data_IF_310134688981
#
_entry.id   IF_310134688981
#
_cell.length_a   1.000
_cell.length_b   1.000
_cell.length_c   1.000
_cell.angle_alpha   90.00
_cell.angle_beta   90.00
_cell.angle_gamma   90.00
#
_symmetry.space_group_name_H-M   'P 1'
#
loop_
_entity.id
_entity.type
_entity.pdbx_description
1 polymer ?
#
# COMPACT_ATOMS: atom_id res chain seq x y z
N UNK A 1 21.72 -12.61 7.65
CA UNK A 1 21.54 -11.58 8.14
C UNK A 1 20.69 -10.63 7.41
N UNK A 2 19.39 -10.23 7.61
CA UNK A 2 18.74 -9.39 6.60
C UNK A 2 18.89 -8.19 6.72
N UNK A 3 20.39 -7.78 6.83
CA UNK A 3 20.68 -6.24 6.96
C UNK A 3 20.78 -5.42 5.52
N UNK A 4 20.23 -5.01 5.26
CA UNK A 4 20.10 -4.23 4.11
C UNK A 4 20.82 -2.77 4.01
N UNK A 5 21.82 -3.29 2.95
CA UNK A 5 22.83 -2.21 2.29
C UNK A 5 22.42 -1.25 1.07
N UNK A 6 21.91 0.22 1.09
CA UNK A 6 21.59 1.32 0.20
C UNK A 6 19.63 0.81 0.46
N UNK A 7 19.53 2.25 -0.41
CA UNK A 7 18.19 2.20 -0.21
C UNK A 7 16.82 1.03 -1.34
N UNK A 8 16.36 0.18 -0.61
CA UNK A 8 15.65 -0.46 -1.42
C UNK A 8 14.69 -0.46 -2.14
N UNK A 9 14.36 -0.63 -3.44
CA UNK A 9 13.92 0.03 -4.33
C UNK A 9 12.82 -1.35 -4.91
N UNK A 10 11.43 -1.31 -5.24
CA UNK A 10 11.24 -2.66 -6.09
C UNK A 10 10.92 -2.17 -7.60
N UNK A 11 9.93 -3.22 -7.95
CA UNK A 11 9.70 -3.15 -9.56
C UNK A 11 7.96 -2.43 -9.77
N UNK A 12 7.79 -2.27 -8.50
CA UNK A 12 6.19 -1.48 -9.28
C UNK A 12 5.54 -0.85 -10.16
N UNK A 13 4.96 -1.06 -11.50
CA UNK A 13 4.89 -0.27 -12.56
C UNK A 13 4.34 0.96 -12.12
N UNK A 14 3.99 2.12 -13.63
CA UNK A 14 4.14 3.28 -13.39
C UNK A 14 2.76 4.07 -12.69
N UNK A 15 2.24 4.76 -12.16
CA UNK A 15 0.51 4.99 -11.92
C UNK A 15 0.50 6.01 -10.89
N UNK A 16 -0.14 6.27 -10.38
CA UNK A 16 -0.35 7.38 -9.81
C UNK A 16 -1.29 6.61 -7.98
N UNK A 17 -0.39 7.35 -7.08
CA UNK A 17 -1.07 7.12 -5.81
C UNK A 17 -1.65 8.71 -5.10
N UNK A 18 -2.62 8.41 -5.20
CA UNK A 18 -3.47 9.76 -4.26
C UNK A 18 -4.33 9.88 -2.74
N UNK A 19 -4.15 10.58 -2.08
CA UNK A 19 -5.25 10.38 -0.74
C UNK A 19 -6.02 11.56 -0.45
N UNK A 20 -7.43 11.31 0.10
CA UNK A 20 -7.50 12.89 0.91
C UNK A 20 -8.51 11.98 2.37
N UNK A 21 -9.01 12.99 2.94
CA UNK A 21 -9.59 12.54 4.38
C UNK A 21 -11.12 12.97 4.06
N UNK A 22 -11.94 11.58 4.36
CA UNK A 22 -13.46 11.57 4.07
C UNK A 22 -13.60 11.85 5.91
N UNK A 23 -15.57 12.44 5.77
CA UNK A 23 -15.98 12.60 7.33
C UNK A 23 -16.70 11.26 7.55
N UNK A 24 -15.37 10.34 7.69
CA UNK A 24 -16.21 8.86 8.22
C UNK A 24 -15.22 8.09 9.03
N UNK A 25 -15.76 7.85 10.35
CA UNK A 25 -14.97 7.07 10.80
C UNK A 25 -15.27 5.53 10.72
N UNK A 26 -13.85 4.52 11.00
CA UNK A 26 -13.30 3.67 10.47
C UNK A 26 -14.35 2.62 11.89
N UNK A 27 -14.62 1.42 11.60
CA UNK A 27 -14.99 0.59 12.74
C UNK A 27 -13.77 0.35 13.44
N UNK A 28 -14.17 0.72 14.78
CA UNK A 28 -12.91 0.67 16.31
C UNK A 28 -11.95 2.51 16.22
N UNK A 29 -12.31 2.59 15.40
CA UNK A 29 -11.68 4.66 15.03
C UNK A 29 -12.41 5.17 15.14
N UNK A 30 -13.13 5.53 16.67
CA UNK A 30 -14.61 6.09 16.65
C UNK A 30 -14.61 7.43 16.76
N UNK A 31 -13.14 8.62 16.96
CA UNK A 31 -12.48 9.96 17.55
C UNK A 31 -12.06 10.52 16.75
N UNK A 32 -11.80 9.34 15.19
CA UNK A 32 -11.45 10.01 14.02
C UNK A 32 -12.01 10.22 13.22
N UNK A 33 -11.39 10.61 11.58
CA UNK A 33 -12.02 10.86 10.45
C UNK A 33 -10.93 9.44 9.56
N UNK A 34 -11.41 9.47 8.43
CA UNK A 34 -10.97 7.91 7.98
C UNK A 34 -9.36 8.79 6.33
N UNK A 35 -8.87 9.05 6.51
CA UNK A 35 -7.84 8.90 5.60
C UNK A 35 -7.88 7.89 4.16
N UNK A 36 -8.43 7.99 2.73
CA UNK A 36 -8.78 7.11 1.97
C UNK A 36 -7.47 7.38 0.84
N UNK A 37 -6.81 6.46 1.17
CA UNK A 37 -5.73 6.46 -0.12
C UNK A 37 -6.80 5.63 -1.47
N UNK A 38 -5.97 6.37 -2.99
CA UNK A 38 -6.44 5.63 -4.14
C UNK A 38 -5.55 4.85 -4.82
N UNK A 39 -5.01 4.16 -5.11
CA UNK A 39 -3.92 3.60 -5.70
C UNK A 39 -4.41 3.75 -7.24
N UNK A 40 -4.06 3.82 -8.93
CA UNK A 40 -3.99 3.85 -10.19
C UNK A 40 -3.15 3.26 -10.91
N UNK A 41 -2.83 2.05 -11.20
CA UNK A 41 -2.15 1.81 -12.16
C UNK A 41 -2.58 1.02 -13.39
N UNK A 42 -2.23 1.29 -14.89
CA UNK A 42 -2.75 0.95 -15.66
C UNK A 42 -2.31 -0.07 -16.32
N UNK A 43 -3.20 -0.90 -17.10
CA UNK A 43 -1.85 -2.13 -17.75
C UNK A 43 -0.67 -1.73 -18.85
N UNK A 44 0.05 -2.53 -18.46
CA UNK A 44 1.40 -1.85 -19.64
C UNK A 44 2.40 -2.90 -19.86
N UNK A 45 3.60 -2.69 -19.98
CA UNK A 45 4.89 -3.31 -20.79
C UNK A 45 5.69 -3.67 -19.81
N UNK A 46 6.15 -4.59 -19.21
CA UNK A 46 7.08 -4.57 -18.11
C UNK A 46 8.13 -3.72 -18.72
N UNK A 47 9.07 -3.44 -17.53
CA UNK A 47 10.35 -2.94 -17.93
C UNK A 47 10.75 -3.49 -16.06
N UNK A 48 12.36 -3.45 -16.26
CA UNK A 48 13.48 -3.70 -17.22
C UNK A 48 13.44 -4.48 -18.64
N UNK A 49 12.92 -5.97 -17.93
CA UNK A 49 12.78 -7.02 -18.98
C UNK A 49 11.66 -6.48 -20.47
N UNK A 50 12.04 -6.71 -21.45
CA UNK A 50 11.73 -5.65 -22.90
C UNK A 50 10.41 -6.92 -23.06
N UNK A 51 9.01 -6.26 -23.03
CA UNK A 51 8.41 -6.83 -24.08
C UNK A 51 7.00 -7.42 -23.16
N UNK A 52 7.44 -7.98 -22.31
CA UNK A 52 5.87 -8.61 -21.56
C UNK A 52 4.60 -7.86 -21.47
N UNK A 53 3.99 -7.71 -21.97
CA UNK A 53 2.41 -7.36 -21.32
C UNK A 53 2.12 -7.31 -19.76
N UNK A 54 1.76 -6.34 -19.19
CA UNK A 54 1.11 -6.99 -17.56
C UNK A 54 -0.30 -6.67 -17.49
N UNK A 55 -1.47 -7.16 -17.38
CA UNK A 55 -2.74 -6.79 -16.53
C UNK A 55 -2.53 -6.15 -15.49
N UNK A 56 -3.84 -5.01 -15.28
CA UNK A 56 -4.11 -4.32 -13.55
C UNK A 56 -5.41 -4.47 -13.51
N UNK A 57 -6.04 -5.66 -12.81
CA UNK A 57 -6.93 -5.41 -11.99
C UNK A 57 -7.43 -5.01 -11.16
N UNK A 58 -8.48 -4.22 -10.99
CA UNK A 58 -9.80 -3.58 -9.81
C UNK A 58 -8.90 -2.63 -9.75
N UNK A 59 -8.13 -1.59 -10.31
CA UNK A 59 -7.95 -0.01 -9.91
C UNK A 59 -9.00 0.53 -10.59
N UNK A 60 -9.08 1.77 -9.69
CA UNK A 60 -8.46 1.49 -8.94
C UNK A 60 -8.79 1.49 -7.43
N UNK A 61 -7.68 1.15 -6.69
CA UNK A 61 -7.62 0.21 -5.66
C UNK A 61 -8.16 1.79 -4.55
N UNK A 62 -8.97 1.35 -3.89
CA UNK A 62 -9.30 2.35 -2.84
C UNK A 62 -8.47 1.76 -1.10
N UNK A 63 -8.28 2.23 -0.67
CA UNK A 63 -7.53 2.01 0.97
C UNK A 63 -7.80 2.87 1.91
N UNK A 64 -7.76 2.40 3.12
CA UNK A 64 -8.12 2.96 4.44
C UNK A 64 -7.73 3.00 5.22
N UNK A 65 -7.20 4.53 6.03
CA UNK A 65 -6.15 4.42 7.27
C UNK A 65 -7.50 5.45 8.04
N UNK A 66 -7.52 5.27 9.59
CA UNK A 66 -7.87 6.37 11.04
C UNK A 66 -6.70 7.83 9.91
N UNK A 67 -7.66 8.66 10.27
CA UNK A 67 -7.34 9.49 9.97
C UNK A 67 -7.02 10.22 11.74
N UNK A 68 -5.62 9.17 12.42
CA UNK A 68 -5.07 9.83 13.78
C UNK A 68 -3.53 9.89 13.35
N UNK A 69 -2.97 10.46 14.53
CA UNK A 69 -1.45 10.30 14.54
C UNK A 69 -0.62 8.91 14.31
N UNK A 70 -1.16 8.22 14.59
CA UNK A 70 -0.44 6.77 14.17
C UNK A 70 -0.55 5.96 12.80
N UNK A 71 -1.95 6.72 12.27
CA UNK A 71 -2.14 6.71 10.67
C UNK A 71 -2.22 7.21 9.86
N UNK A 72 -1.87 8.66 9.95
CA UNK A 72 -1.04 10.04 9.41
C UNK A 72 0.79 9.30 9.43
N UNK A 73 1.14 8.59 10.43
CA UNK A 73 2.54 8.21 10.49
C UNK A 73 2.41 7.03 8.90
N UNK A 74 1.79 6.14 9.60
CA UNK A 74 1.23 4.72 8.23
C UNK A 74 1.40 5.27 6.58
N UNK A 75 0.48 6.78 6.61
CA UNK A 75 0.55 6.92 5.56
C UNK A 75 1.51 8.22 4.90
N UNK A 76 2.33 8.42 5.92
CA UNK A 76 3.59 9.11 5.13
C UNK A 76 4.57 8.16 4.98
N UNK A 77 4.98 6.97 5.29
CA UNK A 77 5.75 5.84 5.18
C UNK A 77 5.52 4.89 3.59
N UNK A 78 3.90 5.59 3.48
CA UNK A 78 3.32 4.44 2.53
C UNK A 78 3.58 5.60 1.11
N UNK A 79 3.67 6.66 1.48
CA UNK A 79 3.96 7.57 0.49
C UNK A 79 5.63 7.48 0.23
N UNK A 80 6.39 7.20 0.68
CA UNK A 80 8.10 6.74 0.66
C UNK A 80 7.76 5.39 -0.03
N UNK A 81 7.17 4.04 0.65
CA UNK A 81 7.14 2.92 0.05
C UNK A 81 6.96 2.88 -1.94
N UNK A 82 5.92 4.33 -1.93
CA UNK A 82 5.41 4.22 -3.11
C UNK A 82 6.03 5.09 -4.26
N UNK A 83 6.61 5.84 -3.47
CA UNK A 83 8.07 6.71 -4.39
C UNK A 83 9.38 5.48 -4.72
N UNK A 84 9.43 4.27 -3.62
CA UNK A 84 10.35 3.55 -3.74
C UNK A 84 9.90 2.54 -4.60
N UNK A 85 8.64 2.48 -5.30
CA UNK A 85 7.67 1.10 -5.72
C UNK A 85 8.11 -0.22 -5.21
N UNK A 86 7.52 -0.04 -3.73
CA UNK A 86 7.09 -1.23 -3.19
C UNK A 86 6.20 -1.44 -2.87
N UNK A 87 5.08 -0.88 -2.84
CA UNK A 87 3.75 -1.17 -3.27
C UNK A 87 2.88 -2.26 -3.51
N UNK A 88 3.12 -2.24 -5.26
CA UNK A 88 2.78 -3.31 -6.18
C UNK A 88 3.94 -4.08 -6.68
N UNK A 89 3.82 -5.36 -7.25
CA UNK A 89 5.05 -5.44 -7.93
C UNK A 89 3.90 -5.91 -9.03
N UNK A 90 4.78 -6.59 -10.06
CA UNK A 90 4.10 -7.68 -11.28
C UNK A 90 3.91 -9.03 -11.27
N UNK A 91 3.05 -9.83 -10.58
CA UNK A 91 3.62 -11.39 -10.53
C UNK A 91 2.19 -12.33 -10.70
N UNK A 92 1.98 -13.00 -9.60
CA UNK A 92 0.91 -14.13 -9.93
C UNK A 92 -0.11 -14.04 -8.94
N UNK A 93 -1.10 -13.53 -9.49
CA UNK A 93 -2.44 -13.07 -8.22
C UNK A 93 -2.86 -14.29 -7.65
N UNK A 94 -2.67 -14.53 -5.69
CA UNK A 94 -3.17 -15.42 -5.05
C UNK A 94 -4.60 -15.48 -5.29
N UNK A 95 -5.53 -14.42 -5.87
CA UNK A 95 -6.74 -14.55 -5.40
C UNK A 95 -7.28 -15.23 -7.07
N UNK A 96 -6.77 -15.35 -8.32
CA UNK A 96 -7.19 -15.30 -9.53
C UNK A 96 -6.07 -16.66 -9.84
N UNK A 97 -4.90 -16.64 -9.71
CA UNK A 97 -3.84 -17.74 -10.41
C UNK A 97 -3.71 -16.48 -11.92
N UNK A 98 -3.99 -15.38 -12.09
CA UNK A 98 -3.45 -14.53 -13.07
C UNK A 98 -2.04 -14.36 -12.92
N UNK A 99 -1.08 -14.68 -13.82
CA UNK A 99 0.07 -14.22 -14.23
C UNK A 99 0.34 -13.36 -14.76
N UNK A 100 1.50 -12.33 -14.66
CA UNK A 100 1.69 -11.54 -15.21
C UNK A 100 0.76 -9.99 -14.93
N UNK A 101 0.39 -10.01 -13.69
CA UNK A 101 -0.47 -8.80 -13.26
C UNK A 101 -0.26 -8.07 -11.97
N UNK A 102 -0.79 -6.87 -12.33
CA UNK A 102 -0.47 -6.49 -10.95
C UNK A 102 -0.77 -6.86 -9.57
N UNK A 103 0.17 -7.54 -9.12
CA UNK A 103 -0.46 -7.43 -7.00
C UNK A 103 -0.04 -6.61 -6.03
N UNK A 104 -0.57 -6.56 -5.09
CA UNK A 104 0.04 -6.13 -3.41
C UNK A 104 1.60 -7.16 -3.40
N UNK A 105 2.64 -6.00 -2.97
CA UNK A 105 3.81 -6.29 -2.67
C UNK A 105 3.97 -6.18 -1.09
N UNK A 106 3.96 -7.22 -0.14
CA UNK A 106 4.80 -7.31 1.27
C UNK A 106 3.52 -6.33 2.50
N UNK A 107 3.38 -5.19 1.79
CA UNK A 107 2.61 -4.42 2.50
C UNK A 107 1.13 -4.67 2.61
N UNK A 108 0.18 -4.64 3.56
CA UNK A 108 -0.73 -5.10 3.34
C UNK A 108 -1.83 -3.11 3.78
N UNK A 109 -2.98 -3.76 2.92
CA UNK A 109 -3.86 -2.62 2.88
C UNK A 109 -4.88 -2.44 3.31
N UNK A 110 -6.14 -2.36 3.87
CA UNK A 110 -7.68 -2.58 4.76
C UNK A 110 -7.90 -1.70 2.80
N UNK A 111 -8.76 -2.76 2.27
CA UNK A 111 -9.77 -2.24 1.14
C UNK A 111 -11.05 -2.59 1.40
N UNK A 112 -11.54 -2.85 2.74
CA UNK A 112 -12.89 -3.13 3.22
C UNK A 112 -12.91 -1.56 4.02
N UNK A 113 -13.90 -1.00 4.09
CA UNK A 113 -14.56 0.12 4.57
C UNK A 113 -15.41 -0.47 6.15
N UNK A 114 -16.18 -0.50 5.78
CA UNK A 114 -17.51 -1.17 6.77
C UNK A 114 -17.44 -2.17 7.59
N UNK A 115 -16.64 -3.04 6.90
CA UNK A 115 -16.83 -4.34 7.74
C UNK A 115 -15.27 -5.26 7.75
N UNK A 116 -15.19 -6.64 7.56
CA UNK A 116 -13.89 -6.95 7.53
C UNK A 116 -14.93 -8.63 7.31
N UNK A 117 -15.59 -8.61 6.29
CA UNK A 117 -15.94 -9.97 5.93
C UNK A 117 -15.13 -10.33 4.95
N UNK A 118 -14.06 -9.66 4.06
CA UNK A 118 -12.79 -10.48 3.33
C UNK A 118 -11.40 -10.97 4.47
N UNK A 119 -11.32 -9.72 5.52
CA UNK A 119 -9.84 -9.98 6.11
C UNK A 119 -8.90 -9.14 5.87
N UNK A 120 -10.06 -8.05 4.99
CA UNK A 120 -8.90 -6.95 4.47
C UNK A 120 -10.10 -5.63 4.74
N UNK A 121 -10.78 -5.14 5.68
CA UNK A 121 -10.99 -4.25 6.58
C UNK A 121 -10.82 -4.18 7.94
N UNK A 122 -12.21 -3.50 8.55
CA UNK A 122 -12.45 -3.06 9.77
C UNK A 122 -13.28 -3.59 10.55
N UNK A 123 -13.76 -4.09 11.89
CA UNK A 123 -12.53 -3.44 13.17
C UNK A 123 -10.48 -4.14 12.97
N UNK A 124 -9.58 -3.92 13.18
CA UNK A 124 -8.58 -4.25 13.18
C UNK A 124 -7.28 -4.07 13.98
N UNK A 125 -7.42 -3.76 15.66
CA UNK A 125 -6.61 -3.28 16.58
C UNK A 125 -5.40 -3.53 16.39
N UNK A 126 -5.17 -4.76 15.36
CA UNK A 126 -3.21 -5.17 15.17
C UNK A 126 -2.97 -4.16 13.39
N UNK A 127 -3.60 -3.82 12.84
CA UNK A 127 -3.08 -3.18 11.69
C UNK A 127 -2.47 -2.06 11.72
N UNK A 128 -2.65 -1.41 12.22
CA UNK A 128 -1.68 -0.23 12.06
C UNK A 128 -0.27 -0.83 12.22
N UNK A 129 0.23 -1.21 13.43
CA UNK A 129 1.37 -1.75 13.85
C UNK A 129 1.74 -3.11 12.91
N UNK A 130 1.29 -4.03 12.76
CA UNK A 130 1.71 -4.68 11.36
C UNK A 130 1.91 -3.93 10.27
N UNK A 131 1.51 -2.98 9.79
CA UNK A 131 2.25 -2.13 8.08
C UNK A 131 3.12 -1.61 8.68
N UNK A 132 3.18 -0.82 10.09
CA UNK A 132 4.95 -0.47 10.37
C UNK A 132 5.84 -1.45 10.40
N UNK A 133 5.81 -2.45 10.80
CA UNK A 133 6.50 -3.67 10.77
C UNK A 133 6.94 -3.73 9.54
N UNK A 134 5.89 -4.11 8.89
CA UNK A 134 6.02 -5.04 7.26
C UNK A 134 6.63 -3.59 6.12
N UNK A 135 6.35 -2.39 6.65
CA UNK A 135 7.32 -1.15 6.04
C UNK A 135 8.93 -0.88 6.55
N UNK A 136 9.33 -1.47 8.03
CA UNK A 136 10.08 -1.57 8.19
C UNK A 136 10.97 -2.72 7.76
N UNK A 137 10.07 -3.89 7.54
CA UNK A 137 11.04 -5.12 6.80
C UNK A 137 11.73 -4.96 5.14
N UNK A 138 10.83 -3.88 4.71
CA UNK A 138 10.70 -3.15 3.29
C UNK A 138 12.38 -2.38 3.08
N UNK A 139 12.50 -2.00 4.14
CA UNK A 139 13.30 -0.80 4.59
C UNK A 139 12.80 0.87 4.58
N UNK A 140 12.22 0.94 5.12
CA UNK A 140 11.28 2.00 5.19
C UNK A 140 11.21 2.43 6.52
N UNK A 141 11.60 3.31 7.24
CA UNK A 141 11.59 3.97 8.54
C UNK A 141 10.87 4.83 8.82
N UNK A 142 11.05 5.05 10.39
CA UNK A 142 10.29 7.27 10.24
C UNK A 142 11.20 7.94 9.51
N UNK A 143 12.59 7.42 9.79
CA UNK A 143 13.61 8.30 9.48
C UNK A 143 13.53 8.69 7.61
N UNK A 144 12.50 8.05 7.24
CA UNK A 144 12.57 8.28 5.72
C UNK A 144 11.13 8.85 5.58
N UNK A 145 10.56 9.10 6.21
CA UNK A 145 9.42 9.84 6.27
C UNK A 145 9.32 11.18 6.83
N UNK A 146 10.75 12.08 6.80
CA UNK A 146 10.72 13.24 7.68
C UNK A 146 11.90 13.71 6.40
N UNK A 147 11.95 13.70 5.37
CA UNK A 147 12.65 14.27 4.47
C UNK A 147 12.06 14.54 3.52
N UNK A 148 10.44 14.87 3.62
CA UNK A 148 9.95 16.09 2.39
C UNK A 148 10.60 17.34 3.34
N UNK A 149 11.30 18.32 2.63
CA UNK A 149 10.85 19.55 2.14
C UNK A 149 11.00 19.93 0.69
#
# INVERSE_FOLDING_TARGET
>A
CKTIYGVKTGNQPAGKMEYHVIPHSLPGHPDCKTIRIIYNIPPGIQHPNPGKPFTARGFPRHCYLPDSDKGRKVLRLLLVAWDRRLIFSVGTSSTTGESDTVIWNEVHHKTEFGSNLTGHGFPDPGHLDNVLEELRAQGITEDDGLMEK
#
